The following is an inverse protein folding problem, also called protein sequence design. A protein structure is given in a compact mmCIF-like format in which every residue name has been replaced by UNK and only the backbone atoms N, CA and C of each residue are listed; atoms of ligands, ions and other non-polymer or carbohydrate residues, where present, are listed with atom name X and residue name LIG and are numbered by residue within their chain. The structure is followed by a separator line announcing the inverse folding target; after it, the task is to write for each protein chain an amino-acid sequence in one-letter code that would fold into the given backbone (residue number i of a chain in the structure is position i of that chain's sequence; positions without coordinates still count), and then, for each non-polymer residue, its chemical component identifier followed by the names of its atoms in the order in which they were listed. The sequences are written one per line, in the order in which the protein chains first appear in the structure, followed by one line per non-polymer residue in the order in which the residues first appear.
data_IF_985261341679
#
_entry.id   IF_985261341679
#
_cell.length_a   1.000
_cell.length_b   1.000
_cell.length_c   1.000
_cell.angle_alpha   90.00
_cell.angle_beta   90.00
_cell.angle_gamma   90.00
#
_symmetry.space_group_name_H-M   'P 1'
#
loop_
_entity.id
_entity.type
_entity.pdbx_description
1 polymer ?
#
# COMPACT_ATOMS: atom_id res chain seq x y z
N UNK A 1 23.58 10.99 -23.14
CA UNK A 1 22.91 11.64 -23.42
C UNK A 1 22.60 11.82 -24.68
N UNK A 2 23.07 12.22 -25.33
CA UNK A 2 23.26 12.28 -27.06
C UNK A 2 22.72 10.75 -28.15
N UNK A 3 23.04 9.53 -27.52
CA UNK A 3 22.78 8.42 -28.14
C UNK A 3 21.36 8.11 -27.78
N UNK A 4 21.03 8.34 -26.35
CA UNK A 4 19.70 7.92 -25.84
C UNK A 4 18.76 9.22 -26.37
N UNK A 5 18.94 10.28 -26.54
CA UNK A 5 18.16 11.34 -27.60
C UNK A 5 17.56 11.03 -28.89
N UNK A 6 18.98 10.50 -29.34
CA UNK A 6 18.18 9.67 -30.86
C UNK A 6 17.47 9.07 -30.75
N UNK A 7 17.41 7.86 -30.12
CA UNK A 7 16.56 6.81 -29.95
C UNK A 7 14.95 7.25 -29.52
N UNK A 8 14.69 8.18 -28.43
CA UNK A 8 14.05 8.52 -28.77
C UNK A 8 13.34 9.63 -29.68
N UNK A 9 13.93 10.05 -30.07
CA UNK A 9 13.63 10.88 -31.28
C UNK A 9 13.43 10.10 -32.58
N UNK A 10 13.83 9.11 -33.23
CA UNK A 10 13.44 7.53 -33.46
C UNK A 10 12.28 6.85 -33.39
N UNK A 11 12.32 6.92 -32.51
CA UNK A 11 10.88 6.25 -31.49
C UNK A 11 9.66 6.98 -31.96
N UNK A 12 9.59 8.63 -31.53
CA UNK A 12 8.74 9.51 -32.07
C UNK A 12 8.70 9.61 -33.01
N UNK A 13 9.48 9.74 -34.21
CA UNK A 13 9.54 9.78 -35.52
C UNK A 13 8.51 8.63 -36.08
N UNK A 14 8.50 7.28 -35.38
CA UNK A 14 7.54 6.37 -35.59
C UNK A 14 6.15 6.60 -35.51
N UNK A 15 6.03 7.84 -34.62
CA UNK A 15 5.10 7.96 -34.11
C UNK A 15 3.77 9.51 -34.47
N UNK A 16 4.71 9.77 -35.87
CA UNK A 16 4.70 11.05 -36.77
C UNK A 16 4.71 12.47 -35.37
N UNK A 17 5.81 12.36 -34.68
CA UNK A 17 6.04 13.52 -33.98
C UNK A 17 7.54 14.11 -35.19
N UNK A 18 7.78 15.13 -35.37
CA UNK A 18 8.43 15.66 -36.31
C UNK A 18 9.49 16.41 -35.68
N UNK A 19 9.70 16.72 -34.10
CA UNK A 19 10.70 17.57 -33.68
C UNK A 19 11.86 16.72 -33.34
N UNK A 20 12.72 17.62 -34.18
CA UNK A 20 14.27 16.61 -34.34
C UNK A 20 14.71 17.76 -33.05
N UNK A 21 15.77 17.31 -32.24
CA UNK A 21 17.07 17.50 -31.53
C UNK A 21 17.65 18.57 -31.84
N UNK A 22 18.14 19.63 -31.66
CA UNK A 22 19.19 20.68 -31.77
C UNK A 22 20.46 19.60 -31.23
N UNK A 23 21.52 20.46 -32.28
CA UNK A 23 22.76 19.95 -32.06
C UNK A 23 23.70 20.49 -30.97
N UNK A 24 22.67 21.29 -29.97
CA UNK A 24 23.61 21.35 -28.73
C UNK A 24 24.56 21.42 -27.65
N UNK A 25 25.15 21.56 -27.43
CA UNK A 25 26.58 20.66 -26.63
C UNK A 25 26.29 20.97 -24.90
N UNK A 26 24.90 21.53 -24.96
CA UNK A 26 24.70 22.18 -23.25
C UNK A 26 23.53 20.67 -22.79
N UNK A 27 23.62 20.44 -21.78
CA UNK A 27 23.44 19.40 -21.62
C UNK A 27 22.32 19.54 -21.04
N UNK A 28 21.84 20.49 -20.78
CA UNK A 28 20.55 21.38 -20.17
C UNK A 28 19.40 21.49 -20.86
N UNK A 29 19.90 22.07 -21.80
CA UNK A 29 18.84 22.16 -23.20
C UNK A 29 19.05 21.36 -23.66
N UNK A 30 19.33 20.07 -23.66
CA UNK A 30 19.39 18.80 -24.64
C UNK A 30 18.07 18.12 -23.92
N UNK A 31 17.97 17.81 -22.51
CA UNK A 31 17.28 17.10 -21.61
C UNK A 31 16.24 18.58 -21.42
N UNK A 32 15.75 19.22 -21.53
CA UNK A 32 14.98 20.03 -21.62
C UNK A 32 14.48 19.54 -23.47
N UNK A 33 14.82 19.11 -24.82
CA UNK A 33 14.57 18.63 -25.94
C UNK A 33 14.13 17.32 -25.23
N UNK A 34 14.39 16.55 -25.23
CA UNK A 34 14.30 15.34 -24.97
C UNK A 34 13.17 15.04 -24.09
N UNK A 35 12.85 15.84 -23.01
CA UNK A 35 11.79 15.92 -22.46
C UNK A 35 10.34 16.50 -22.89
N UNK A 36 10.75 17.13 -23.76
CA UNK A 36 9.34 18.06 -24.51
C UNK A 36 9.05 16.91 -25.65
N UNK A 37 9.75 16.46 -26.49
CA UNK A 37 9.54 15.00 -27.63
C UNK A 37 8.96 14.16 -27.06
N UNK A 38 9.59 13.57 -25.63
CA UNK A 38 8.83 12.60 -24.70
C UNK A 38 7.59 12.56 -24.83
N UNK A 39 7.13 14.14 -24.25
CA UNK A 39 5.87 14.67 -24.08
C UNK A 39 4.38 14.68 -24.88
N UNK A 40 5.34 14.82 -26.37
CA UNK A 40 4.25 15.42 -27.44
C UNK A 40 4.46 13.82 -28.14
N UNK A 41 5.30 12.70 -28.07
CA UNK A 41 5.41 11.65 -28.49
C UNK A 41 4.25 10.85 -27.73
N UNK A 42 4.27 11.02 -26.27
CA UNK A 42 3.42 10.31 -25.27
C UNK A 42 2.05 11.07 -25.87
N UNK A 43 1.43 11.86 -25.92
CA UNK A 43 0.01 12.80 -25.66
C UNK A 43 -0.16 12.50 -27.66
N UNK A 44 0.62 12.39 -28.58
CA UNK A 44 0.14 11.73 -29.64
C UNK A 44 -0.59 10.39 -29.98
N UNK A 45 0.73 9.27 -29.21
CA UNK A 45 0.42 8.09 -29.08
C UNK A 45 -1.11 7.48 -28.24
N UNK A 46 -0.95 8.32 -27.12
CA UNK A 46 -2.48 8.19 -26.41
C UNK A 46 -3.55 8.55 -27.16
N UNK A 47 -3.44 9.86 -28.23
CA UNK A 47 -4.95 10.07 -29.01
C UNK A 47 -4.77 9.44 -29.76
N UNK A 48 -3.83 8.62 -30.70
CA UNK A 48 -3.96 7.33 -31.41
C UNK A 48 -4.51 6.36 -31.00
N UNK A 49 -4.11 5.74 -29.63
CA UNK A 49 -4.96 5.01 -29.28
C UNK A 49 -6.62 4.75 -28.83
N UNK A 50 -6.62 6.44 -28.42
CA UNK A 50 -8.09 6.70 -28.23
C UNK A 50 -8.79 6.77 -29.33
N UNK A 51 -8.01 7.32 -30.25
CA UNK A 51 -9.20 7.04 -31.71
C UNK A 51 -9.15 5.68 -32.41
N UNK A 52 -8.21 4.57 -32.09
CA UNK A 52 -8.27 3.33 -32.38
C UNK A 52 -9.41 2.53 -31.32
N UNK A 53 -9.54 3.01 -30.38
CA UNK A 53 -10.47 2.20 -29.57
C UNK A 53 -12.20 2.98 -29.13
N UNK A 54 -11.88 4.24 -29.79
CA UNK A 54 -13.62 4.78 -30.22
C UNK A 54 -13.78 4.57 -31.28
N UNK A 55 -13.59 3.52 -32.59
CA UNK A 55 -13.45 2.90 -33.49
C UNK A 55 -14.00 1.76 -33.44
N UNK A 56 -13.78 1.02 -32.25
CA UNK A 56 -13.82 -0.39 -32.12
C UNK A 56 -14.89 -0.56 -31.05
N UNK A 57 -14.92 0.07 -29.68
CA UNK A 57 -16.15 0.37 -29.05
C UNK A 57 -16.71 1.31 -28.36
N UNK A 58 -17.98 1.25 -28.00
CA UNK A 58 -18.99 2.69 -27.80
C UNK A 58 -18.41 2.46 -26.49
N UNK A 59 -17.89 3.31 -26.09
CA UNK A 59 -18.30 3.61 -23.78
C UNK A 59 -18.37 5.12 -23.51
N UNK A 60 -18.90 4.54 -22.69
CA UNK A 60 -19.29 6.49 -22.22
C UNK A 60 -18.46 7.17 -21.26
N UNK A 61 -17.91 6.13 -20.67
CA UNK A 61 -16.46 6.70 -19.84
C UNK A 61 -15.45 5.86 -20.04
N UNK A 62 -14.05 6.35 -19.56
CA UNK A 62 -12.65 5.44 -19.60
C UNK A 62 -11.83 6.24 -18.48
N UNK A 63 -11.07 5.25 -17.49
CA UNK A 63 -10.12 5.79 -17.08
C UNK A 63 -8.77 5.55 -17.58
N UNK A 64 -7.50 6.21 -17.80
CA UNK A 64 -6.37 5.95 -18.25
C UNK A 64 -5.24 6.35 -16.80
N UNK A 65 -4.69 5.33 -16.76
CA UNK A 65 -3.57 5.35 -15.60
C UNK A 65 -2.34 5.15 -16.73
N UNK A 66 -1.18 6.38 -16.28
CA UNK A 66 -0.17 6.46 -16.85
C UNK A 66 0.66 6.11 -15.80
N UNK A 67 2.02 4.25 -16.20
CA UNK A 67 2.35 4.21 -15.64
C UNK A 67 3.90 4.01 -16.33
N UNK A 68 4.83 5.21 -15.82
CA UNK A 68 6.01 5.28 -16.58
C UNK A 68 7.01 4.36 -16.29
N UNK A 69 8.33 3.40 -16.88
CA UNK A 69 8.53 2.47 -16.25
C UNK A 69 9.98 3.15 -15.41
N UNK A 70 10.21 4.89 -15.42
CA UNK A 70 11.04 5.07 -14.93
C UNK A 70 10.77 5.72 -13.56
N UNK A 71 9.60 5.94 -13.91
CA UNK A 71 9.04 6.65 -12.85
C UNK A 71 8.24 5.45 -11.89
N UNK A 72 8.36 4.24 -12.61
CA UNK A 72 7.93 2.80 -11.62
C UNK A 72 9.37 2.49 -10.65
N UNK A 73 10.59 2.48 -10.99
CA UNK A 73 11.70 2.04 -10.74
C UNK A 73 11.98 3.04 -9.74
N UNK A 74 12.15 4.68 -9.61
CA UNK A 74 12.31 5.35 -9.09
C UNK A 74 11.36 5.69 -7.54
N UNK A 75 10.09 5.21 -8.00
CA UNK A 75 8.74 4.75 -6.95
C UNK A 75 8.72 3.75 -6.11
N UNK A 76 9.04 2.72 -6.48
CA UNK A 76 9.45 1.32 -5.58
C UNK A 76 10.89 1.51 -4.97
N UNK A 77 11.95 2.02 -5.08
CA UNK A 77 12.62 2.09 -4.49
C UNK A 77 12.61 2.96 -3.29
N UNK A 78 11.89 4.61 -3.64
CA UNK A 78 11.37 5.24 -2.45
C UNK A 78 10.59 4.45 -1.64
N UNK A 79 9.70 3.79 -2.21
CA UNK A 79 8.46 2.72 -1.49
C UNK A 79 9.03 1.87 -0.67
N UNK A 80 10.16 1.01 -1.14
CA UNK A 80 11.01 0.12 -0.06
C UNK A 80 11.32 1.26 1.36
N UNK A 81 11.77 1.99 0.64
CA UNK A 81 13.11 2.96 1.63
C UNK A 81 11.68 3.45 2.72
N UNK A 82 11.26 3.96 2.62
CA UNK A 82 9.82 4.75 3.14
C UNK A 82 9.24 3.33 3.95
N UNK A 83 8.93 2.68 3.80
CA UNK A 83 8.36 0.66 4.71
C UNK A 83 9.55 0.38 5.22
N UNK A 84 10.81 0.29 4.87
CA UNK A 84 11.47 0.18 6.05
C UNK A 84 11.81 1.12 7.26
N UNK A 85 12.10 2.53 6.97
CA UNK A 85 11.78 3.64 7.68
C UNK A 85 10.56 3.45 8.61
N UNK A 86 9.40 3.12 8.24
CA UNK A 86 8.16 3.69 8.84
C UNK A 86 8.27 1.60 10.23
N UNK A 87 8.68 0.52 9.38
CA UNK A 87 8.89 -0.53 10.50
C UNK A 87 9.92 -0.29 11.55
N UNK A 88 11.26 0.16 10.85
CA UNK A 88 11.72 0.70 12.44
C UNK A 88 11.05 1.70 13.00
N UNK A 89 10.96 2.45 12.80
CA UNK A 89 10.32 3.79 13.48
C UNK A 89 9.40 2.78 14.65
N UNK A 90 8.11 2.06 13.93
CA UNK A 90 6.91 1.62 14.70
C UNK A 90 7.75 0.44 15.51
N UNK A 91 8.76 0.05 15.25
CA UNK A 91 9.52 -1.06 16.49
C UNK A 91 9.65 -0.50 17.29
N UNK A 92 10.82 0.87 17.20
CA UNK A 92 11.42 1.80 18.57
C UNK A 92 10.01 2.16 19.26
N UNK A 93 8.42 2.79 18.65
CA UNK A 93 7.81 3.29 19.55
C UNK A 93 6.97 2.10 20.07
N UNK A 94 6.89 0.82 19.78
CA UNK A 94 6.20 -0.36 20.45
C UNK A 94 7.23 -0.74 21.69
N UNK A 95 8.50 -0.28 21.05
CA UNK A 95 8.82 -0.67 22.75
C UNK A 95 9.71 0.03 23.15
N UNK A 96 9.52 1.53 23.25
CA UNK A 96 9.05 2.36 24.27
C UNK A 96 7.76 2.30 24.68
N UNK A 97 6.52 1.44 24.23
CA UNK A 97 5.38 1.83 24.89
C UNK A 97 6.13 0.09 25.95
N UNK A 98 5.79 -1.21 25.42
CA UNK A 98 6.04 -2.21 26.16
C UNK A 98 7.33 -2.37 26.84
N UNK A 99 8.27 -1.98 26.55
CA UNK A 99 9.79 -2.48 27.22
C UNK A 99 10.06 -3.92 27.06
N UNK A 100 9.55 -4.74 26.44
CA UNK A 100 9.97 -6.12 26.27
C UNK A 100 9.49 -6.93 24.94
N UNK A 101 10.63 -7.75 24.31
CA UNK A 101 10.61 -7.49 23.12
C UNK A 101 9.51 -8.57 22.57
N UNK A 102 9.38 -9.52 23.43
CA UNK A 102 7.91 -10.93 22.76
C UNK A 102 6.61 -9.64 22.31
N UNK A 103 5.84 -8.77 23.35
CA UNK A 103 5.08 -8.34 22.66
C UNK A 103 5.12 -7.44 21.34
N UNK A 104 6.44 -6.86 21.33
CA UNK A 104 6.80 -6.28 19.91
C UNK A 104 6.96 -7.25 18.94
N UNK A 105 7.25 -8.10 19.14
CA UNK A 105 7.37 -9.46 18.04
C UNK A 105 6.10 -9.98 17.42
N UNK A 106 5.19 -9.92 18.38
CA UNK A 106 3.62 -10.00 18.41
C UNK A 106 2.82 -9.08 17.36
N UNK A 107 2.87 -8.15 17.67
CA UNK A 107 2.30 -6.94 17.52
C UNK A 107 2.84 -6.61 15.15
N UNK A 108 4.44 -6.56 15.24
CA UNK A 108 5.11 -6.65 14.07
C UNK A 108 4.60 -7.67 13.29
N UNK A 109 4.87 -8.59 13.63
CA UNK A 109 4.30 -9.95 12.91
C UNK A 109 2.99 -10.40 12.57
N UNK A 110 1.80 -9.64 13.21
CA UNK A 110 0.61 -9.33 12.68
C UNK A 110 0.16 -8.50 11.33
N UNK A 111 1.32 -7.12 11.97
CA UNK A 111 1.15 -6.34 10.54
C UNK A 111 1.95 -6.42 9.08
N UNK A 112 2.92 -7.30 9.67
CA UNK A 112 3.61 -7.81 8.49
C UNK A 112 2.89 -8.89 7.72
N UNK A 113 2.25 -9.78 8.33
CA UNK A 113 0.98 -10.81 7.94
C UNK A 113 0.45 -9.69 7.32
N UNK A 114 -0.46 -9.00 7.95
CA UNK A 114 -1.65 -8.48 6.83
C UNK A 114 -1.27 -7.60 5.59
N UNK A 115 0.18 -6.63 5.77
CA UNK A 115 0.26 -6.14 4.03
C UNK A 115 0.79 -7.53 3.37
N UNK A 116 1.33 -8.39 3.63
CA UNK A 116 1.63 -9.86 2.65
C UNK A 116 0.11 -10.14 2.45
N UNK A 117 -0.55 -10.17 3.08
CA UNK A 117 -1.92 -10.72 2.54
C UNK A 117 -3.05 -10.07 2.18
N UNK A 118 -2.94 -8.68 2.17
CA UNK A 118 -3.06 -7.51 1.51
C UNK A 118 -2.70 -7.67 -0.16
N UNK A 119 -1.40 -7.91 0.10
CA UNK A 119 -0.68 -7.88 -1.38
C UNK A 119 -1.03 -9.04 -2.38
N UNK A 120 -1.42 -9.99 -1.51
CA UNK A 120 -1.30 -11.33 -2.10
C UNK A 120 -3.11 -11.33 -2.77
N UNK A 121 -3.97 -10.36 -1.98
CA UNK A 121 -5.11 -10.15 -2.60
C UNK A 121 -5.25 -8.82 -3.91
N UNK A 122 -4.25 -8.75 -3.76
CA UNK A 122 -4.08 -7.13 -4.71
C UNK A 122 -3.72 -8.26 -6.14
N UNK A 123 -2.46 -9.46 -5.73
CA UNK A 123 -2.49 -10.23 -7.13
C UNK A 123 -3.75 -10.82 -7.44
N UNK A 124 -4.29 -11.56 -6.71
CA UNK A 124 -5.57 -12.29 -7.11
C UNK A 124 -6.34 -11.11 -7.79
N UNK A 125 -6.79 -9.87 -7.41
CA UNK A 125 -7.50 -9.58 -7.76
C UNK A 125 -6.93 -8.70 -9.43
N UNK A 126 -5.96 -8.71 -9.47
CA UNK A 126 -5.67 -7.69 -11.31
C UNK A 126 -4.92 -6.42 -10.79
N UNK A 127 -4.93 -6.26 -9.42
CA UNK A 127 -4.93 -4.70 -8.77
C UNK A 127 -3.57 -4.45 -8.68
N UNK A 128 -2.67 -3.64 -9.63
CA UNK A 128 -1.31 -3.14 -10.23
C UNK A 128 -1.73 -2.16 -8.86
N UNK A 129 -0.07 -2.35 -9.11
CA UNK A 129 0.71 -1.44 -7.74
C UNK A 129 1.22 -0.13 -8.50
N UNK A 130 -0.43 0.96 -8.16
CA UNK A 130 0.25 2.40 -8.21
C UNK A 130 0.19 2.91 -6.85
N UNK A 131 0.02 4.03 -7.25
CA UNK A 131 0.45 5.28 -5.82
C UNK A 131 -0.84 4.96 -4.88
N UNK A 132 -2.07 4.94 -5.72
CA UNK A 132 -3.39 4.92 -4.96
C UNK A 132 -3.60 3.07 -3.93
N UNK A 133 -2.92 2.21 -4.68
CA UNK A 133 -2.93 1.40 -4.23
C UNK A 133 -1.60 1.02 -3.02
N UNK A 134 -0.65 1.59 -3.44
CA UNK A 134 0.49 1.43 -2.35
C UNK A 134 0.09 2.73 -1.09
N UNK A 135 -0.90 3.94 -1.32
CA UNK A 135 -1.41 4.34 0.02
C UNK A 135 -2.47 3.33 0.27
N UNK A 136 -3.18 2.61 0.00
CA UNK A 136 -3.69 2.00 0.72
C UNK A 136 -3.52 0.99 1.47
N UNK A 137 -2.11 0.26 1.01
CA UNK A 137 -1.22 -0.80 1.60
C UNK A 137 -0.67 -0.29 3.14
N UNK A 138 0.00 1.34 2.98
CA UNK A 138 0.30 1.99 4.05
C UNK A 138 -0.73 2.04 5.04
N UNK A 139 -1.95 2.84 4.54
CA UNK A 139 -2.96 2.72 5.63
C UNK A 139 -3.51 1.65 5.86
N UNK A 140 -3.36 0.65 5.31
CA UNK A 140 -3.53 -0.21 6.06
C UNK A 140 -2.53 -1.11 7.18
N UNK A 141 -1.36 -0.91 6.96
CA UNK A 141 -0.24 -1.22 8.08
C UNK A 141 -0.57 -0.31 9.37
N UNK A 142 -0.71 0.90 9.16
CA UNK A 142 -1.04 1.87 10.23
C UNK A 142 -2.28 1.20 10.98
N UNK A 143 -3.53 0.89 10.55
CA UNK A 143 -4.59 0.38 10.96
C UNK A 143 -4.32 -0.90 11.43
N UNK A 144 -3.51 -1.57 10.96
CA UNK A 144 -3.11 -3.05 11.26
C UNK A 144 -2.29 -3.01 13.14
N UNK A 145 -1.68 -2.28 12.85
CA UNK A 145 -0.47 -2.18 14.49
C UNK A 145 -1.51 -1.24 14.85
N UNK A 146 -2.53 0.01 14.80
CA UNK A 146 -3.21 0.19 15.71
C UNK A 146 -4.09 -0.78 16.92
N UNK A 147 -4.58 -1.88 15.83
CA UNK A 147 -5.65 -2.87 16.46
C UNK A 147 -5.07 -3.93 17.31
N UNK A 148 -3.48 -3.99 17.01
CA UNK A 148 -2.62 -5.31 17.42
C UNK A 148 -1.96 -4.42 18.95
N UNK A 149 -1.78 -2.92 18.96
CA UNK A 149 -0.98 -2.81 19.83
C UNK A 149 -2.18 -2.50 21.00
N UNK A 150 -3.56 -1.83 20.32
CA UNK A 150 -4.70 -2.01 21.38
C UNK A 150 -5.26 -3.37 22.35
N UNK A 151 -5.19 -4.44 21.28
CA UNK A 151 -5.23 -5.75 21.93
C UNK A 151 -4.15 -5.85 22.53
N UNK A 152 -2.72 -6.05 22.82
CA UNK A 152 -1.61 -6.12 23.41
C UNK A 152 -1.99 -5.19 24.75
N UNK A 153 -2.38 -4.13 24.19
CA UNK A 153 -1.97 -2.76 25.69
C UNK A 153 -3.06 -3.68 26.43
N UNK A 154 -3.96 -3.69 26.43
CA UNK A 154 -5.27 -4.46 27.03
C UNK A 154 -5.32 -5.18 27.39
N UNK A 155 -4.43 -6.28 27.07
CA UNK A 155 -3.84 -7.79 27.46
C UNK A 155 -3.14 -7.62 28.48
N UNK A 156 -2.07 -7.13 27.95
CA UNK A 156 -0.56 -7.39 28.72
C UNK A 156 -0.21 -6.30 30.20
N UNK A 157 -0.79 -4.94 29.33
CA UNK A 157 -0.78 -3.93 30.20
C UNK A 157 -2.12 -3.48 31.42
N UNK A 158 -3.09 -3.74 31.42
CA UNK A 158 -4.31 -3.86 32.06
C UNK A 158 -3.70 -4.84 33.37
N UNK A 159 -4.05 -4.47 34.98
CA UNK A 159 -4.08 -5.09 35.55
C UNK A 159 -5.18 -5.86 36.16
N UNK A 160 -6.53 -4.87 35.79
CA UNK A 160 -7.80 -5.16 36.30
C UNK A 160 -8.13 -6.21 35.75
N UNK A 161 -8.75 -7.36 36.84
CA UNK A 161 -9.68 -8.73 36.12
C UNK A 161 -8.60 -9.85 35.47
N UNK A 162 -8.97 -11.02 34.77
CA UNK A 162 -8.59 -12.00 34.20
C UNK A 162 -8.24 -11.75 33.10
N UNK A 163 -6.76 -11.90 32.42
CA UNK A 163 -6.52 -11.81 31.03
C UNK A 163 -7.66 -11.74 30.38
N UNK A 164 -8.25 -13.38 30.04
CA UNK A 164 -9.38 -13.39 29.40
C UNK A 164 -10.40 -12.50 29.37
N UNK A 165 -10.82 -11.92 30.29
CA UNK A 165 -12.19 -10.92 30.21
C UNK A 165 -11.36 -9.40 29.79
N UNK A 166 -10.23 -9.27 30.01
CA UNK A 166 -9.77 -7.91 29.23
C UNK A 166 -9.26 -8.35 27.55
N UNK A 167 -9.04 -9.40 27.03
CA UNK A 167 -9.06 -10.02 25.89
C UNK A 167 -10.25 -9.80 25.16
N UNK A 168 -11.36 -10.35 25.96
CA UNK A 168 -12.77 -10.13 25.34
C UNK A 168 -13.30 -8.46 25.37
N UNK A 169 -13.03 -7.90 26.49
CA UNK A 169 -12.68 -6.09 26.08
C UNK A 169 -12.29 -5.49 25.13
N UNK A 170 -11.16 -6.46 24.84
CA UNK A 170 -10.24 -5.89 23.79
C UNK A 170 -11.09 -6.29 22.19
N UNK A 171 -11.23 -7.25 22.26
CA UNK A 171 -12.05 -7.84 21.10
C UNK A 171 -13.51 -7.23 20.91
N UNK A 172 -14.27 -6.74 21.74
CA UNK A 172 -15.33 -5.70 21.66
C UNK A 172 -15.11 -4.85 21.13
N UNK A 173 -13.98 -3.73 21.13
CA UNK A 173 -13.60 -2.62 21.28
C UNK A 173 -12.57 -2.60 19.82
N UNK A 174 -12.28 -3.63 19.29
CA UNK A 174 -11.11 -3.58 17.89
C UNK A 174 -11.72 -4.03 16.89
N UNK A 175 -13.34 -4.64 17.61
CA UNK A 175 -14.31 -5.21 16.09
C UNK A 175 -15.24 -3.85 15.99
N UNK A 176 -15.47 -3.18 16.86
CA UNK A 176 -16.13 -2.03 16.93
C UNK A 176 -15.50 -1.09 15.87
N UNK A 177 -14.26 -0.94 16.01
CA UNK A 177 -13.18 0.14 15.30
C UNK A 177 -13.35 -0.50 14.09
N UNK A 178 -12.96 -1.38 13.41
CA UNK A 178 -12.53 -2.20 12.28
C UNK A 178 -13.92 -2.27 11.71
N UNK A 179 -15.03 -2.66 11.82
CA UNK A 179 -16.33 -2.28 11.43
C UNK A 179 -16.37 -1.29 11.06
N UNK A 180 -16.28 0.04 11.85
CA UNK A 180 -16.01 1.34 11.32
C UNK A 180 -15.45 1.75 9.97
N UNK A 181 -14.31 1.37 10.76
CA UNK A 181 -13.62 1.38 8.82
C UNK A 181 -13.91 0.38 8.05
N UNK A 182 -13.81 -0.69 7.65
CA UNK A 182 -14.58 -1.35 7.04
C UNK A 182 -15.65 -0.58 6.20
N UNK A 183 -16.96 -0.24 6.96
CA UNK A 183 -17.64 0.48 6.23
C UNK A 183 -17.67 1.90 5.41
N UNK A 184 -16.75 2.75 5.69
CA UNK A 184 -15.84 3.45 5.26
C UNK A 184 -14.86 3.07 3.75
N UNK A 185 -14.46 1.85 3.87
CA UNK A 185 -13.79 0.93 2.70
C UNK A 185 -14.97 0.06 1.72
N UNK A 186 -15.69 -0.16 2.29
CA UNK A 186 -16.80 -0.20 0.98
C UNK A 186 -17.25 0.78 1.34
N UNK A 187 -17.66 2.14 1.41
CA UNK A 187 -18.86 3.17 0.52
C UNK A 187 -17.16 3.74 -0.62
N UNK A 188 -15.65 3.84 -0.28
CA UNK A 188 -15.19 3.92 -0.90
C UNK A 188 -14.97 3.17 -2.30
N UNK A 189 -15.30 1.81 -1.79
CA UNK A 189 -15.26 0.60 -2.83
C UNK A 189 -16.46 0.80 -3.85
N UNK A 190 -17.23 0.82 -3.19
CA UNK A 190 -18.66 1.66 -4.22
C UNK A 190 -18.89 2.38 -4.95
N UNK A 191 -18.32 3.69 -4.44
CA UNK A 191 -17.90 4.97 -5.03
C UNK A 191 -17.00 5.21 -5.90
N UNK A 192 -15.91 3.84 -6.21
CA UNK A 192 -15.18 3.62 -7.44
C UNK A 192 -15.84 3.11 -8.24
N UNK A 193 -16.80 2.08 -7.79
CA UNK A 193 -17.82 1.08 -9.02
C UNK A 193 -18.47 2.24 -9.67
N UNK A 194 -18.83 2.66 -9.18
CA UNK A 194 -20.21 3.98 -9.49
C UNK A 194 -19.82 5.01 -10.26
N UNK A 195 -18.53 5.61 -9.98
CA UNK A 195 -17.88 6.80 -10.35
C UNK A 195 -16.48 6.53 -11.97
N UNK A 196 -17.04 5.47 -11.89
CA UNK A 196 -15.37 4.70 -12.25
C UNK A 196 -14.09 4.73 -11.93
N UNK A 197 -13.73 5.81 -10.67
CA UNK A 197 -12.52 6.38 -10.83
C UNK A 197 -11.76 5.18 -9.93
N UNK A 198 -10.59 4.88 -10.93
CA UNK A 198 -9.49 3.76 -10.52
C UNK A 198 -9.40 3.50 -8.91
N UNK A 199 -8.84 5.31 -8.38
CA UNK A 199 -8.11 5.57 -7.17
C UNK A 199 -9.15 4.75 -6.08
N UNK A 200 -10.12 5.13 -6.04
CA UNK A 200 -11.30 5.21 -5.12
C UNK A 200 -11.44 3.35 -5.33
N UNK A 201 -11.72 2.94 -6.45
CA UNK A 201 -11.77 1.07 -6.49
C UNK A 201 -10.82 0.51 -5.50
N UNK A 202 -9.37 0.74 -6.11
CA UNK A 202 -8.38 0.39 -5.62
C UNK A 202 -8.40 0.42 -4.35
N UNK A 203 -8.11 1.60 -3.51
CA UNK A 203 -8.40 2.16 -1.90
C UNK A 203 -9.04 1.15 -1.28
N UNK A 204 -10.37 1.19 -1.76
CA UNK A 204 -11.47 0.70 -1.63
C UNK A 204 -11.49 -0.90 -1.04
N UNK A 205 -11.14 -1.49 -2.62
CA UNK A 205 -10.66 -2.87 -2.25
C UNK A 205 -9.59 -3.62 -1.82
N UNK A 206 -8.80 -2.96 -1.69
CA UNK A 206 -7.81 -3.38 -0.59
C UNK A 206 -7.45 -3.24 0.95
N UNK A 207 -8.06 -2.14 1.07
CA UNK A 207 -8.73 -1.74 2.69
C UNK A 207 -9.76 -2.56 2.70
N UNK A 208 -10.83 -3.39 2.32
CA UNK A 208 -12.10 -4.47 2.99
C UNK A 208 -11.03 -5.91 2.99
N UNK A 209 -10.47 -6.47 2.15
CA UNK A 209 -9.79 -7.41 2.00
C UNK A 209 -8.52 -7.36 3.21
N UNK A 210 -7.92 -6.34 3.39
CA UNK A 210 -6.90 -6.13 4.04
C UNK A 210 -7.26 -6.24 5.53
N UNK A 211 -8.52 -5.15 5.24
CA UNK A 211 -9.09 -5.18 7.10
C UNK A 211 -10.14 -6.79 7.62
N UNK A 212 -10.01 -7.41 6.60
CA UNK A 212 -10.82 -8.78 6.76
C UNK A 212 -9.97 -9.88 7.15
N UNK A 213 -8.73 -9.66 6.42
CA UNK A 213 -7.31 -10.06 6.58
C UNK A 213 -6.84 -10.05 8.02
N UNK A 214 -6.84 -8.82 8.57
CA UNK A 214 -6.54 -7.82 9.62
C UNK A 214 -7.18 -8.62 11.04
N UNK A 215 -8.73 -8.68 10.45
CA UNK A 215 -9.34 -9.34 11.59
C UNK A 215 -9.01 -10.48 12.03
N UNK A 216 -8.91 -11.44 11.01
CA UNK A 216 -8.80 -13.00 10.80
C UNK A 216 -7.37 -12.99 11.84
N UNK A 217 -6.04 -12.37 11.43
CA UNK A 217 -4.48 -12.21 12.27
C UNK A 217 -4.64 -11.81 13.34
N UNK A 218 -5.43 -10.54 13.67
CA UNK A 218 -4.80 -10.09 15.02
C UNK A 218 -6.18 -11.11 15.88
N UNK A 219 -7.26 -11.25 15.45
CA UNK A 219 -7.99 -12.40 16.79
C UNK A 219 -7.71 -13.92 16.51
N UNK A 220 -7.10 -14.40 15.62
CA UNK A 220 -6.92 -16.12 15.46
C UNK A 220 -5.74 -16.10 15.98
N UNK A 221 -4.62 -15.38 15.87
CA UNK A 221 -3.18 -15.32 15.71
C UNK A 221 -2.59 -14.63 16.95
N UNK A 222 -2.69 -13.34 16.98
CA UNK A 222 -2.10 -12.47 17.90
C UNK A 222 -2.76 -12.39 18.90
N UNK A 223 -4.37 -12.60 19.20
CA UNK A 223 -4.74 -12.69 20.61
C UNK A 223 -4.67 -13.42 21.21
N UNK A 224 -4.53 -14.60 20.87
CA UNK A 224 -4.22 -16.05 21.21
C UNK A 224 -2.94 -16.00 22.00
N UNK A 225 -1.54 -15.27 21.57
CA UNK A 225 -0.64 -15.10 21.54
C UNK A 225 -0.54 -14.32 22.64
N UNK A 226 -0.68 -13.13 22.86
CA UNK A 226 -1.13 -12.04 23.79
C UNK A 226 -1.71 -12.43 24.91
N UNK A 227 -2.72 -13.71 24.27
CA UNK A 227 -2.95 -14.09 25.71
C UNK A 227 -2.54 -15.13 26.96
N UNK A 228 -1.82 -16.03 25.88
CA UNK A 228 -0.47 -17.05 26.20
C UNK A 228 0.29 -16.73 27.02
N UNK A 229 0.82 -15.65 26.38
CA UNK A 229 1.79 -14.58 27.29
C UNK A 229 1.57 -14.01 28.59
N UNK A 230 0.30 -13.52 29.00
CA UNK A 230 -0.60 -12.81 29.98
C UNK A 230 -0.54 -14.13 31.21
N UNK A 231 -0.97 -15.30 30.28
CA UNK A 231 -1.40 -16.64 31.19
C UNK A 231 -0.12 -16.91 32.25
N UNK A 232 1.45 -16.54 31.24
CA UNK A 232 2.50 -16.99 31.51
C UNK A 232 3.07 -18.32 31.49
N UNK A 233 2.40 -18.77 30.20
CA UNK A 233 2.63 -19.69 29.68
C UNK A 233 3.10 -20.27 28.55
N UNK A 234 4.31 -19.05 27.84
CA UNK A 234 5.09 -19.23 27.17
C UNK A 234 6.09 -19.42 28.13
N UNK A 235 7.14 -20.60 27.17
CA UNK A 235 8.48 -21.18 27.32
C UNK A 235 9.15 -20.03 28.04
N UNK A 236 10.19 -19.86 28.68
CA UNK A 236 10.99 -19.20 29.50
C UNK A 236 12.16 -19.07 28.92
N UNK A 237 11.90 -19.11 27.60
CA UNK A 237 13.16 -19.02 26.86
C UNK A 237 13.61 -17.05 26.36
N UNK A 238 12.58 -16.16 26.66
CA UNK A 238 12.63 -15.03 26.63
C UNK A 238 12.67 -14.08 27.99
N UNK A 239 13.36 -14.57 29.16
CA UNK A 239 13.42 -13.44 30.03
C UNK A 239 12.48 -13.72 31.06
N UNK A 240 13.31 -13.86 32.24
CA UNK A 240 13.18 -14.30 33.74
C UNK A 240 12.49 -12.73 34.65
N UNK A 241 11.25 -12.38 35.04
CA UNK A 241 11.41 -12.16 36.09
C UNK A 241 11.26 -13.09 37.23
#
# INVERSE_FOLDING_TARGET
MIAIGKSIESSANQIGVTDTLSSSTDAKILKNEVMAISLEAKDKYKSNIMDSLSGAARYSTYSIEEISPSLSKVFIEKVVNMALFSIVLAFIVIMLIFRQPLPCLIVLSGATADIVMSMGAMGALGIPLTLSSFAALMMMAGLSLDTDMMLTIKVLKRTEGNPRDRAYDAFRTGFAMTSTVLAGFGMLFVLGMITHITAYYQIGAIGLIGLIGDLIMTWGFNGPLALWYAEGKFPKIFGKK
#
